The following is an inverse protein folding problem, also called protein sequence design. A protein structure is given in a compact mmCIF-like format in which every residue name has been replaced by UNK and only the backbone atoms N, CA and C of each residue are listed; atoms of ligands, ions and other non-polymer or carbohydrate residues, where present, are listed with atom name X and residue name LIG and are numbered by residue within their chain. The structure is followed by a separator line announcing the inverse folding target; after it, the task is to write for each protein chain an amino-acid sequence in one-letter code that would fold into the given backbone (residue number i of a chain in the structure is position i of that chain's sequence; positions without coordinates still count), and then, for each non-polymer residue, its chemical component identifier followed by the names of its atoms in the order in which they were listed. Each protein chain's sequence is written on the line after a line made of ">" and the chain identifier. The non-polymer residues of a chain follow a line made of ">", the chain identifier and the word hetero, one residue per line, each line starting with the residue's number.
data_IF_476253944574
#
_entry.id   IF_476253944574
#
_cell.length_a   1.000
_cell.length_b   1.000
_cell.length_c   1.000
_cell.angle_alpha   90.00
_cell.angle_beta   90.00
_cell.angle_gamma   90.00
#
_symmetry.space_group_name_H-M   'P 1'
#
loop_
_entity.id
_entity.type
_entity.pdbx_description
1 polymer ?
#
# COMPACT_ATOMS: atom_id res chain seq x y z
N UNK A 1 -19.12 -40.71 11.62
CA UNK A 1 -19.17 -40.11 9.89
C UNK A 1 -18.27 -39.03 10.15
N UNK A 2 -17.30 -38.93 10.10
CA UNK A 2 -16.20 -37.76 9.63
C UNK A 2 -16.56 -36.28 8.51
N UNK A 3 -17.31 -35.29 9.32
CA UNK A 3 -17.61 -34.44 8.08
C UNK A 3 -16.21 -33.55 8.47
N UNK A 4 -15.85 -33.61 6.80
CA UNK A 4 -14.76 -32.99 6.66
C UNK A 4 -15.13 -32.13 5.23
N UNK A 5 -14.64 -30.58 5.37
CA UNK A 5 -15.30 -30.11 4.50
C UNK A 5 -13.50 -29.41 4.27
N UNK A 6 -12.85 -29.76 2.35
CA UNK A 6 -12.62 -29.83 1.28
C UNK A 6 -12.30 -28.50 0.76
N UNK A 7 -11.24 -27.59 0.53
CA UNK A 7 -11.84 -26.29 -0.43
C UNK A 7 -10.18 -26.38 -0.84
N UNK A 8 -10.44 -27.08 -2.64
CA UNK A 8 -9.48 -26.30 -3.52
C UNK A 8 -9.25 -25.00 -3.51
N UNK A 9 -8.31 -24.25 -3.68
CA UNK A 9 -8.22 -23.29 -4.66
C UNK A 9 -7.29 -22.74 -6.14
N UNK A 10 -7.30 -22.55 -6.68
CA UNK A 10 -6.51 -22.76 -7.87
C UNK A 10 -5.78 -21.33 -7.76
N UNK A 11 -4.82 -21.32 -6.71
CA UNK A 11 -4.01 -19.71 -6.46
C UNK A 11 -2.57 -20.14 -6.48
N UNK A 12 -1.44 -19.46 -6.03
CA UNK A 12 -1.23 -18.24 -6.92
C UNK A 12 -0.84 -18.62 -8.67
N UNK A 13 -0.47 -17.69 -9.40
CA UNK A 13 -0.04 -17.56 -10.98
C UNK A 13 0.71 -18.32 -11.12
N UNK A 14 2.15 -18.37 -10.46
CA UNK A 14 3.45 -19.44 -10.65
C UNK A 14 3.18 -20.66 -9.91
N UNK A 15 3.44 -21.58 -9.52
CA UNK A 15 4.06 -23.04 -9.30
C UNK A 15 4.54 -22.11 -7.66
N UNK A 16 5.81 -21.34 -7.67
CA UNK A 16 6.86 -21.09 -7.37
C UNK A 16 6.46 -19.92 -5.95
N UNK A 17 4.99 -19.10 -6.13
CA UNK A 17 4.82 -18.09 -5.32
C UNK A 17 4.66 -18.61 -4.06
N UNK A 18 4.88 -17.41 -2.87
CA UNK A 18 4.52 -17.95 -1.69
C UNK A 18 2.92 -16.86 -1.71
N UNK A 19 2.31 -17.63 -0.71
CA UNK A 19 0.61 -16.79 -0.59
C UNK A 19 0.37 -16.68 0.91
N UNK A 20 -0.22 -15.56 1.36
CA UNK A 20 -1.11 -15.58 2.85
C UNK A 20 -2.45 -15.77 1.89
N UNK A 21 -3.09 -16.61 2.77
CA UNK A 21 -4.30 -17.16 2.76
C UNK A 21 -5.16 -16.12 4.17
N UNK A 22 -6.11 -15.69 4.32
CA UNK A 22 -7.13 -15.12 4.89
C UNK A 22 -8.43 -15.77 4.73
N UNK A 23 -8.78 -16.29 5.58
CA UNK A 23 -10.68 -17.40 5.99
C UNK A 23 -11.05 -16.62 7.25
N UNK A 24 -13.06 -15.65 6.53
CA UNK A 24 -13.33 -15.18 7.33
C UNK A 24 -14.44 -15.98 7.55
N UNK A 25 -14.98 -16.02 8.94
CA UNK A 25 -15.98 -16.26 9.48
C UNK A 25 -16.65 -16.00 10.43
N UNK A 26 -17.96 -16.15 10.48
CA UNK A 26 -19.17 -15.43 10.96
C UNK A 26 -20.18 -16.90 11.41
N UNK A 27 -20.74 -17.06 12.37
CA UNK A 27 -22.05 -17.48 12.58
C UNK A 27 -23.05 -16.75 11.97
N UNK A 28 -23.54 -18.07 11.26
CA UNK A 28 -25.30 -17.04 10.92
C UNK A 28 -26.17 -17.87 11.28
N UNK A 29 -25.96 -18.83 11.66
CA UNK A 29 -27.60 -19.70 12.25
C UNK A 29 -27.32 -19.18 13.87
N UNK A 30 -28.40 -18.97 14.28
CA UNK A 30 -28.66 -18.99 15.99
C UNK A 30 -28.78 -20.41 16.72
N UNK A 31 -27.79 -20.90 17.19
CA UNK A 31 -27.50 -22.32 18.02
C UNK A 31 -27.75 -22.02 19.40
N UNK A 32 -28.83 -23.24 19.31
CA UNK A 32 -29.04 -23.54 20.92
C UNK A 32 -28.49 -23.55 22.00
N UNK A 33 -28.72 -23.67 23.12
CA UNK A 33 -27.67 -24.06 23.90
C UNK A 33 -26.75 -24.75 24.00
N UNK A 34 -27.18 -26.42 23.70
CA UNK A 34 -26.80 -27.54 23.57
C UNK A 34 -25.96 -27.79 22.37
N UNK A 35 -26.14 -26.64 21.11
CA UNK A 35 -25.38 -26.90 20.15
C UNK A 35 -24.63 -25.87 20.03
N UNK A 36 -23.41 -26.68 19.70
CA UNK A 36 -22.18 -25.58 19.23
C UNK A 36 -21.68 -26.01 17.67
N UNK A 37 -21.13 -25.13 16.92
CA UNK A 37 -20.00 -25.31 15.72
C UNK A 37 -18.90 -25.25 16.53
N UNK A 38 -17.46 -26.01 16.49
CA UNK A 38 -16.37 -26.04 16.60
C UNK A 38 -15.83 -27.01 15.38
N UNK A 39 -14.33 -26.49 15.12
CA UNK A 39 -13.64 -26.69 14.08
C UNK A 39 -12.46 -26.84 13.74
N UNK A 40 -11.36 -26.99 13.49
CA UNK A 40 -9.75 -27.23 13.12
C UNK A 40 -9.80 -27.04 12.05
N UNK A 41 -8.98 -25.98 11.49
CA UNK A 41 -8.67 -25.24 10.52
C UNK A 41 -7.00 -25.48 10.02
N UNK A 42 -7.14 -25.68 8.97
CA UNK A 42 -5.52 -26.51 8.29
C UNK A 42 -5.12 -26.24 6.84
N UNK A 43 -4.14 -25.47 6.81
CA UNK A 43 -3.84 -25.35 5.57
C UNK A 43 -2.46 -26.03 4.83
N UNK A 44 -2.60 -26.61 4.09
CA UNK A 44 -1.93 -27.76 3.24
C UNK A 44 -1.08 -28.74 4.44
N UNK A 45 -2.15 -29.27 5.71
CA UNK A 45 -1.69 -29.78 6.75
C UNK A 45 -0.93 -29.16 7.96
N UNK A 46 -0.62 -27.75 7.89
CA UNK A 46 -0.20 -26.87 8.97
C UNK A 46 -1.39 -26.25 9.79
N UNK A 47 -1.62 -26.55 10.68
CA UNK A 47 -2.71 -26.14 11.47
C UNK A 47 -2.57 -24.74 11.77
N UNK A 48 -3.57 -24.20 11.53
CA UNK A 48 -4.21 -22.55 11.69
C UNK A 48 -4.67 -22.17 13.04
N UNK A 49 -5.39 -22.88 13.07
CA UNK A 49 -6.38 -22.90 14.41
C UNK A 49 -6.76 -24.36 15.03
N UNK A 50 -6.98 -24.34 16.31
CA UNK A 50 -7.51 -25.61 16.79
C UNK A 50 -8.50 -25.34 17.62
N UNK A 51 -10.08 -26.30 17.21
CA UNK A 51 -11.33 -25.70 18.20
C UNK A 51 -11.38 -24.38 17.47
N UNK A 52 -11.26 -23.32 16.93
CA UNK A 52 -12.59 -22.68 16.81
C UNK A 52 -13.68 -22.74 16.53
N UNK A 53 -13.91 -21.48 16.91
CA UNK A 53 -15.34 -21.25 17.45
C UNK A 53 -16.03 -20.13 16.61
N UNK A 54 -16.54 -20.13 15.65
CA UNK A 54 -17.06 -18.39 14.80
C UNK A 54 -18.27 -18.02 15.99
N UNK A 55 -18.27 -16.66 16.24
CA UNK A 55 -19.55 -15.89 16.93
C UNK A 55 -20.35 -14.92 16.33
N UNK A 56 -22.10 -15.23 16.94
CA UNK A 56 -23.05 -15.14 16.25
C UNK A 56 -22.93 -13.63 15.66
N UNK A 57 -22.87 -13.76 13.72
CA UNK A 57 -23.18 -12.31 13.28
C UNK A 57 -21.82 -11.22 13.49
N UNK A 58 -20.76 -12.14 14.26
CA UNK A 58 -19.73 -11.05 14.33
C UNK A 58 -18.19 -12.00 13.26
N UNK A 59 -17.53 -10.99 12.70
CA UNK A 59 -16.86 -11.76 11.50
C UNK A 59 -15.44 -11.60 12.77
N UNK A 60 -15.13 -12.46 12.38
CA UNK A 60 -13.61 -12.89 12.82
C UNK A 60 -12.42 -13.47 11.17
N UNK A 61 -11.34 -13.10 11.70
CA UNK A 61 -10.23 -13.66 10.48
C UNK A 61 -9.47 -14.11 10.50
N UNK A 62 -9.12 -15.84 10.20
CA UNK A 62 -8.01 -16.18 10.48
C UNK A 62 -7.00 -16.33 9.10
N UNK A 63 -5.30 -16.46 9.50
CA UNK A 63 -4.70 -16.05 8.29
C UNK A 63 -3.51 -16.84 8.74
N UNK A 64 -2.45 -17.42 7.68
CA UNK A 64 -1.47 -18.32 7.63
C UNK A 64 0.10 -17.41 8.28
N UNK A 65 0.40 -17.34 9.45
CA UNK A 65 1.55 -16.65 9.74
C UNK A 65 2.94 -16.34 8.96
N UNK A 66 3.11 -17.07 8.12
CA UNK A 66 4.65 -17.49 7.25
C UNK A 66 3.66 -17.71 6.05
N UNK A 67 4.28 -17.18 5.23
CA UNK A 67 3.56 -17.47 3.48
C UNK A 67 3.82 -18.87 2.93
N UNK A 68 3.14 -19.26 2.44
CA UNK A 68 2.93 -20.94 2.24
C UNK A 68 3.37 -21.05 0.78
N UNK A 69 4.05 -22.43 0.10
CA UNK A 69 3.78 -22.26 -1.23
C UNK A 69 2.98 -23.86 -1.58
N UNK A 70 2.12 -23.13 -2.75
CA UNK A 70 0.71 -24.35 -2.87
C UNK A 70 1.42 -25.37 -4.06
N UNK A 71 1.71 -27.16 -3.61
CA UNK A 71 1.60 -27.74 -5.05
C UNK A 71 1.01 -27.56 -6.04
N UNK A 72 1.24 -27.85 -7.30
CA UNK A 72 0.63 -27.46 -8.50
C UNK A 72 -0.31 -26.29 -8.79
N UNK A 73 -0.36 -25.53 -7.73
CA UNK A 73 -0.82 -24.12 -7.67
C UNK A 73 -2.45 -24.63 -6.88
N UNK A 74 -2.76 -26.00 -6.26
CA UNK A 74 -3.59 -26.14 -5.13
C UNK A 74 -3.02 -26.07 -3.93
N UNK A 75 -4.21 -24.95 -3.38
CA UNK A 75 -4.04 -24.94 -1.55
C UNK A 75 -5.15 -25.66 -1.03
N UNK A 76 -4.77 -26.59 -0.31
CA UNK A 76 -5.68 -27.35 0.55
C UNK A 76 -6.10 -27.03 1.57
N UNK A 77 -7.46 -26.61 2.09
CA UNK A 77 -7.78 -25.85 2.87
C UNK A 77 -8.82 -26.66 3.39
N UNK A 78 -8.73 -27.26 5.02
CA UNK A 78 -9.42 -27.97 5.35
C UNK A 78 -9.69 -27.63 6.75
N UNK A 79 -10.97 -27.77 6.63
CA UNK A 79 -11.77 -27.63 8.01
C UNK A 79 -12.67 -28.49 8.27
N UNK A 80 -12.47 -29.17 9.76
CA UNK A 80 -12.57 -30.79 10.33
C UNK A 80 -13.20 -30.49 11.72
N UNK A 81 -14.68 -30.94 11.99
CA UNK A 81 -15.32 -30.99 12.76
C UNK A 81 -14.93 -31.42 14.01
N UNK A 82 -14.75 -31.24 15.27
CA UNK A 82 -14.51 -31.81 16.14
C UNK A 82 -15.42 -32.11 16.40
N UNK A 83 -14.92 -33.44 18.05
CA UNK A 83 -16.33 -34.84 18.31
C UNK A 83 -16.90 -33.32 19.34
N UNK A 84 -16.40 -32.73 20.06
CA UNK A 84 -17.50 -31.55 20.39
C UNK A 84 -18.74 -31.04 19.61
N UNK A 85 -18.31 -30.48 18.67
CA UNK A 85 -19.05 -29.67 17.73
C UNK A 85 -20.69 -30.66 17.31
N UNK A 86 -21.60 -29.96 17.09
CA UNK A 86 -22.84 -30.47 16.71
C UNK A 86 -23.38 -30.15 15.33
N UNK A 87 -22.60 -29.44 14.92
CA UNK A 87 -22.84 -28.68 13.39
C UNK A 87 -21.32 -29.02 12.37
N UNK A 88 -21.80 -29.20 11.17
CA UNK A 88 -20.43 -29.05 9.82
C UNK A 88 -20.05 -27.77 10.38
N UNK A 89 -18.82 -27.97 9.94
CA UNK A 89 -17.44 -26.23 9.55
C UNK A 89 -18.69 -25.62 8.49
N UNK A 90 -18.18 -24.19 8.49
CA UNK A 90 -18.89 -22.98 7.63
C UNK A 90 -17.39 -22.26 7.33
N UNK A 91 -17.89 -21.57 6.13
CA UNK A 91 -16.90 -20.77 5.98
C UNK A 91 -17.39 -19.68 5.56
N UNK A 92 -17.26 -18.29 5.16
CA UNK A 92 -17.84 -16.87 4.89
C UNK A 92 -17.25 -16.51 3.35
N UNK A 93 -16.06 -16.67 3.39
CA UNK A 93 -15.11 -15.94 2.40
C UNK A 93 -13.43 -16.15 2.65
N UNK A 94 -13.03 -16.43 1.59
CA UNK A 94 -11.65 -16.76 1.23
C UNK A 94 -10.70 -15.48 0.54
N UNK A 95 -9.68 -14.96 1.32
CA UNK A 95 -8.92 -13.92 0.13
C UNK A 95 -8.01 -14.62 0.07
N UNK A 96 -6.75 -14.93 -1.13
CA UNK A 96 -5.47 -14.92 -1.75
C UNK A 96 -4.92 -14.21 -1.79
N UNK A 97 -3.42 -13.80 -1.23
CA UNK A 97 -2.34 -12.61 -1.21
C UNK A 97 -1.33 -13.29 -1.64
N UNK A 98 -0.91 -13.03 -3.03
CA UNK A 98 0.27 -13.22 -3.44
C UNK A 98 1.48 -12.79 -2.87
N UNK A 99 2.82 -13.36 -2.49
CA UNK A 99 3.94 -12.14 -1.81
C UNK A 99 4.92 -11.90 -3.03
N UNK A 100 4.57 -11.00 -3.40
CA UNK A 100 5.24 -10.47 -4.65
C UNK A 100 7.14 -9.89 -3.83
N UNK A 101 7.90 -11.04 -4.50
CA UNK A 101 9.23 -10.72 -4.30
C UNK A 101 9.82 -9.60 -5.23
N UNK A 102 10.16 -8.78 -4.65
CA UNK A 102 10.67 -7.33 -6.02
C UNK A 102 12.06 -7.75 -5.43
N UNK A 103 12.93 -7.77 -6.80
CA UNK A 103 14.36 -7.66 -6.98
C UNK A 103 14.76 -6.12 -6.52
N UNK A 104 13.88 -5.23 -6.21
CA UNK A 104 13.85 -3.86 -6.45
C UNK A 104 13.61 -3.54 -5.29
N UNK A 105 14.60 -2.56 -4.49
CA UNK A 105 14.00 -1.90 -3.02
C UNK A 105 13.01 -0.95 -3.20
N UNK A 106 12.25 -1.13 -2.39
CA UNK A 106 10.95 -0.05 -2.09
C UNK A 106 11.39 1.07 -1.88
N UNK A 107 10.78 2.27 -2.37
CA UNK A 107 10.72 4.08 -2.34
C UNK A 107 11.05 4.42 -0.73
N UNK A 108 12.23 4.95 -0.93
CA UNK A 108 12.82 5.91 0.13
C UNK A 108 11.72 5.98 0.92
N UNK A 109 11.76 5.51 1.93
CA UNK A 109 10.59 5.55 2.88
C UNK A 109 10.22 7.32 3.84
N UNK A 110 11.65 8.17 3.15
CA UNK A 110 11.52 9.45 3.55
C UNK A 110 10.23 10.23 2.99
N UNK A 111 10.93 9.92 1.62
CA UNK A 111 10.36 10.13 0.31
C UNK A 111 9.03 9.82 0.39
N UNK A 112 8.66 8.54 0.57
CA UNK A 112 6.91 7.92 0.83
C UNK A 112 6.54 8.63 1.81
N UNK A 113 7.06 8.81 3.06
CA UNK A 113 5.95 9.78 4.05
C UNK A 113 6.05 11.02 3.64
N UNK A 114 7.18 11.63 2.84
CA UNK A 114 7.11 13.24 2.17
C UNK A 114 6.02 13.25 1.14
N UNK A 115 5.84 12.36 0.20
CA UNK A 115 5.23 12.91 -0.66
C UNK A 115 3.40 12.35 0.08
N UNK A 116 3.37 11.44 0.44
CA UNK A 116 1.99 11.04 1.77
C UNK A 116 1.63 11.96 2.17
N UNK A 117 2.18 12.91 3.11
CA UNK A 117 2.26 13.92 3.72
C UNK A 117 2.14 15.38 2.96
N UNK A 118 2.64 15.69 1.67
CA UNK A 118 2.10 16.55 0.61
C UNK A 118 0.61 16.73 0.31
N UNK A 119 -0.01 14.75 -0.05
CA UNK A 119 -0.73 14.65 -0.84
C UNK A 119 -2.23 15.01 0.17
N UNK A 120 -2.13 14.76 1.64
CA UNK A 120 -2.94 14.86 2.50
C UNK A 120 -3.07 16.30 2.58
N UNK A 121 -2.08 17.28 2.84
CA UNK A 121 -2.31 18.51 2.82
C UNK A 121 -2.86 19.32 1.96
N UNK A 122 -2.66 19.13 0.88
CA UNK A 122 -3.54 19.72 -0.75
C UNK A 122 -4.50 18.91 -0.85
N UNK A 123 -4.97 17.88 0.07
CA UNK A 123 -6.26 17.10 0.43
C UNK A 123 -6.35 16.35 -1.31
N UNK A 124 -5.46 16.06 -1.98
CA UNK A 124 -5.17 15.53 -2.82
C UNK A 124 -5.66 14.24 -2.88
N UNK A 125 -6.80 14.03 -4.15
CA UNK A 125 -7.60 12.55 -4.47
C UNK A 125 -7.26 11.96 -5.63
N UNK A 126 -5.32 11.35 -5.38
CA UNK A 126 -5.35 11.08 -6.48
C UNK A 126 -5.70 9.36 -7.22
N UNK A 127 -6.25 8.84 -8.22
CA UNK A 127 -6.49 7.74 -8.05
C UNK A 127 -5.02 6.48 -8.23
N UNK A 128 -3.97 7.05 -8.52
CA UNK A 128 -3.14 6.38 -9.11
C UNK A 128 -1.99 6.02 -7.76
N UNK A 129 -2.76 7.24 -6.69
CA UNK A 129 -1.68 7.14 -5.52
C UNK A 129 -1.68 6.37 -4.44
N UNK A 130 -1.71 5.35 -4.74
CA UNK A 130 -1.92 3.56 -4.06
C UNK A 130 -0.95 3.02 -3.86
N UNK A 131 -0.11 2.35 -2.67
CA UNK A 131 0.96 1.32 -2.83
C UNK A 131 2.30 2.30 -2.13
N UNK A 132 3.01 2.07 -3.51
CA UNK A 132 4.90 2.44 -3.44
C UNK A 132 4.78 3.40 -4.34
N UNK A 133 5.38 4.56 -4.57
CA UNK A 133 5.05 5.88 -5.59
C UNK A 133 6.31 5.38 -7.02
N UNK A 134 7.05 4.60 -6.64
CA UNK A 134 7.87 4.32 -7.44
C UNK A 134 8.41 2.82 -8.26
N UNK A 135 7.82 2.36 -7.44
CA UNK A 135 7.46 0.84 -7.59
C UNK A 135 6.67 -0.11 -7.44
N UNK A 136 6.00 -1.43 -8.49
CA UNK A 136 6.68 -1.56 -9.69
C UNK A 136 6.84 -0.09 -10.36
N UNK A 137 7.67 0.35 -11.88
CA UNK A 137 8.05 0.98 -12.47
C UNK A 137 6.57 1.04 -13.66
N UNK A 138 6.11 0.01 -13.82
CA UNK A 138 5.06 -0.06 -14.91
C UNK A 138 3.74 0.68 -13.74
N UNK A 139 3.79 0.86 -12.32
CA UNK A 139 2.58 1.47 -11.54
C UNK A 139 2.79 2.91 -10.97
N UNK A 140 3.97 3.49 -11.95
CA UNK A 140 4.55 4.37 -10.64
C UNK A 140 3.31 5.44 -10.81
N UNK A 141 3.33 6.37 -9.49
CA UNK A 141 1.91 7.55 -9.32
C UNK A 141 2.03 8.58 -10.53
N UNK A 142 1.17 8.72 -10.59
CA UNK A 142 0.67 9.70 -11.55
C UNK A 142 1.58 11.28 -11.32
N UNK A 143 2.48 11.55 -11.89
CA UNK A 143 2.72 13.25 -11.78
C UNK A 143 4.35 13.24 -10.77
N UNK A 144 4.59 11.65 -10.78
CA UNK A 144 5.84 11.28 -10.37
C UNK A 144 6.77 10.95 -11.36
N UNK A 145 8.26 11.38 -11.10
CA UNK A 145 9.24 10.27 -11.92
C UNK A 145 10.03 9.98 -10.58
N UNK A 146 11.17 9.02 -10.69
CA UNK A 146 11.53 8.69 -9.96
C UNK A 146 13.31 8.02 -10.15
N UNK A 147 14.05 8.10 -9.64
CA UNK A 147 15.53 7.76 -10.02
C UNK A 147 15.98 6.38 -10.14
N UNK A 148 16.52 5.89 -11.78
CA UNK A 148 16.35 4.42 -11.83
C UNK A 148 17.56 3.80 -11.11
N UNK A 149 16.95 2.76 -10.74
CA UNK A 149 18.37 2.16 -9.52
C UNK A 149 18.21 0.66 -10.15
N UNK A 150 19.01 0.32 -10.43
CA UNK A 150 19.47 -1.59 -9.55
C UNK A 150 19.67 -2.04 -8.63
N UNK A 151 18.98 -2.86 -8.49
CA UNK A 151 19.25 -3.80 -7.27
C UNK A 151 18.64 -3.31 -6.17
N UNK A 152 19.36 -3.55 -4.88
CA UNK A 152 19.20 -3.19 -3.33
C UNK A 152 19.11 -1.45 -3.06
N UNK A 153 19.33 -0.66 -4.15
CA UNK A 153 19.52 0.85 -3.60
C UNK A 153 17.47 1.66 -3.94
N UNK A 154 17.31 1.68 -2.44
CA UNK A 154 15.95 2.44 -2.77
C UNK A 154 15.58 3.23 -3.84
N UNK A 155 14.46 3.69 -4.43
CA UNK A 155 14.78 4.70 -5.64
C UNK A 155 14.17 5.98 -5.41
N UNK A 156 14.66 7.14 -5.79
CA UNK A 156 13.90 8.19 -4.94
C UNK A 156 13.21 9.31 -5.93
N UNK A 157 12.37 9.86 -5.37
CA UNK A 157 11.22 11.09 -6.73
C UNK A 157 12.82 11.98 -6.25
N UNK A 158 12.25 12.17 -7.96
CA UNK A 158 13.56 13.08 -8.95
C UNK A 158 12.32 14.08 -9.66
N UNK A 159 11.13 13.68 -9.83
CA UNK A 159 10.32 14.37 -10.23
C UNK A 159 8.70 14.65 -9.56
N UNK A 160 8.62 15.63 -9.44
CA UNK A 160 6.77 16.36 -8.82
C UNK A 160 6.58 17.22 -9.77
N UNK A 161 4.96 16.59 -10.25
CA UNK A 161 4.60 17.94 -11.25
C UNK A 161 2.79 17.57 -10.20
N UNK A 162 2.91 18.34 -9.68
CA UNK A 162 0.50 19.27 -9.85
C UNK A 162 0.63 19.66 -10.28
N UNK A 163 0.84 20.09 -11.04
CA UNK A 163 0.31 21.29 -11.95
C UNK A 163 -1.46 20.66 -12.61
N UNK A 164 -2.15 22.08 -12.41
CA UNK A 164 -3.45 21.97 -12.73
C UNK A 164 -4.30 20.62 -11.76
N UNK A 165 -4.00 20.80 -10.41
CA UNK A 165 -4.36 20.21 -9.23
C UNK A 165 -5.00 20.78 -8.18
N UNK A 166 -5.44 22.11 -8.50
CA UNK A 166 -6.77 23.09 -7.97
C UNK A 166 -5.78 23.24 -6.75
N UNK A 167 -4.57 23.33 -6.37
CA UNK A 167 -4.13 23.51 -5.39
C UNK A 167 -4.04 24.61 -4.68
N UNK A 168 -4.47 25.14 -3.05
CA UNK A 168 -4.80 26.21 -2.40
C UNK A 168 -3.98 26.34 -1.36
N UNK A 169 -4.06 27.04 -0.68
CA UNK A 169 -3.25 27.64 0.51
C UNK A 169 -1.64 27.90 -0.25
N UNK A 170 -0.65 27.76 0.96
CA UNK A 170 0.80 27.79 0.23
C UNK A 170 1.62 26.85 -0.17
N UNK A 171 3.15 26.85 -0.27
CA UNK A 171 4.19 26.14 -0.92
C UNK A 171 3.95 25.33 0.36
N UNK A 172 3.50 23.89 0.07
CA UNK A 172 4.09 22.68 1.39
C UNK A 172 5.67 22.73 1.90
N UNK A 173 6.22 22.85 2.84
CA UNK A 173 7.34 22.32 3.51
C UNK A 173 7.54 21.10 3.75
N UNK A 174 6.99 20.20 3.56
CA UNK A 174 7.10 18.90 3.54
C UNK A 174 7.99 18.68 1.76
N UNK A 175 7.77 19.29 1.12
CA UNK A 175 8.47 19.53 -0.52
C UNK A 175 10.08 19.13 -0.59
N UNK A 176 10.42 20.18 0.86
CA UNK A 176 12.25 20.04 1.29
C UNK A 176 12.31 18.36 1.49
N UNK A 177 11.86 17.66 2.27
CA UNK A 177 11.98 16.25 2.29
C UNK A 177 12.27 15.40 1.47
N UNK A 178 12.38 15.89 -0.28
CA UNK A 178 12.17 15.00 -1.12
C UNK A 178 13.79 15.77 -1.53
N UNK A 179 14.71 15.31 -0.89
CA UNK A 179 16.06 15.41 -1.22
C UNK A 179 16.48 15.59 -2.08
N UNK A 180 16.30 14.57 -3.28
CA UNK A 180 16.38 14.00 -4.77
C UNK A 180 15.81 14.83 -5.63
N UNK A 181 14.78 15.63 -5.75
CA UNK A 181 14.04 16.30 -6.27
C UNK A 181 14.73 17.40 -7.46
N UNK A 182 14.56 16.92 -8.50
CA UNK A 182 15.39 18.07 -9.53
C UNK A 182 13.87 18.98 -10.52
N UNK A 183 12.84 18.34 -10.58
CA UNK A 183 12.01 19.34 -11.15
C UNK A 183 10.61 19.21 -10.43
N UNK A 184 9.81 20.19 -10.11
CA UNK A 184 9.17 20.43 -9.32
C UNK A 184 7.69 21.71 -10.22
N UNK A 185 6.92 21.13 -10.67
CA UNK A 185 5.98 21.74 -11.12
C UNK A 185 4.47 21.76 -10.56
N UNK A 186 4.09 23.15 -9.88
CA UNK A 186 3.22 23.37 -8.98
C UNK A 186 2.42 24.57 -9.87
N UNK A 187 2.37 24.63 -11.58
CA UNK A 187 2.24 25.44 -12.10
C UNK A 187 0.72 25.62 -12.38
N UNK A 188 -0.25 26.62 -12.61
CA UNK A 188 -1.62 26.58 -12.93
C UNK A 188 -2.44 25.91 -11.68
N UNK A 189 -2.19 26.89 -10.33
CA UNK A 189 -2.88 26.58 -8.81
C UNK A 189 -3.32 27.56 -8.67
N UNK A 190 -4.07 27.97 -7.79
CA UNK A 190 -4.23 28.88 -6.79
C UNK A 190 -3.87 28.77 -5.38
N UNK A 191 -2.48 28.45 -5.28
CA UNK A 191 -1.37 28.73 -4.52
C UNK A 191 -1.27 30.02 -4.37
N UNK A 192 -1.28 30.93 -2.47
CA UNK A 192 -0.74 32.12 -2.27
C UNK A 192 0.21 32.12 -1.42
N UNK A 193 0.28 33.15 -0.71
CA UNK A 193 1.76 33.33 0.13
C UNK A 193 2.84 33.40 -0.51
N UNK A 194 4.06 33.29 0.19
CA UNK A 194 5.60 34.12 -0.56
C UNK A 194 5.82 31.99 -1.00
N UNK A 195 6.86 32.30 -1.95
CA UNK A 195 7.88 31.57 -2.50
C UNK A 195 8.88 31.22 -1.31
N UNK A 196 8.53 29.89 -0.81
CA UNK A 196 9.69 29.57 0.74
C UNK A 196 11.49 29.70 0.01
N UNK A 197 11.97 30.20 0.91
CA UNK A 197 13.21 30.37 1.12
C UNK A 197 14.31 28.72 1.16
N UNK A 198 12.92 27.88 1.45
CA UNK A 198 13.86 26.44 1.65
C UNK A 198 13.91 25.56 -0.01
N UNK A 199 13.35 26.28 -1.02
CA UNK A 199 13.48 25.84 -2.50
C UNK A 199 14.85 26.35 -3.01
N UNK A 200 15.53 27.00 -2.22
CA UNK A 200 17.38 27.56 -2.14
C UNK A 200 18.15 26.16 -1.84
N UNK A 201 17.70 25.54 -0.45
CA UNK A 201 18.03 24.52 0.11
C UNK A 201 18.54 23.61 -0.78
N UNK A 202 17.42 23.43 -1.29
CA UNK A 202 17.18 22.17 -2.23
C UNK A 202 18.72 21.96 -2.99
N UNK A 203 19.25 21.13 -3.05
CA UNK A 203 20.28 20.77 -3.36
C UNK A 203 20.34 20.42 -5.38
N UNK A 204 19.55 19.52 -5.08
CA UNK A 204 19.53 19.00 -6.60
C UNK A 204 18.32 19.45 -7.26
N UNK A 205 17.30 20.28 -6.64
CA UNK A 205 16.48 20.87 -7.59
C UNK A 205 16.97 21.90 -8.31
N UNK A 206 16.45 21.39 -9.84
CA UNK A 206 17.24 22.18 -11.02
C UNK A 206 15.99 23.00 -11.80
N UNK A 207 14.61 22.78 -11.67
CA UNK A 207 13.43 23.31 -12.33
C UNK A 207 12.31 23.78 -11.10
N UNK A 208 11.83 25.06 -11.11
CA UNK A 208 10.83 25.08 -10.27
C UNK A 208 9.90 26.03 -10.99
N UNK A 209 8.98 25.02 -11.84
CA UNK A 209 7.33 25.92 -12.75
C UNK A 209 6.83 26.46 -11.50
N UNK A 210 6.32 27.54 -11.34
CA UNK A 210 5.24 28.38 -10.25
C UNK A 210 4.19 29.20 -11.15
N UNK A 211 4.30 29.19 -12.55
CA UNK A 211 3.59 29.82 -13.32
C UNK A 211 2.22 29.55 -13.25
N UNK A 212 1.64 30.86 -13.23
CA UNK A 212 0.17 30.84 -13.11
C UNK A 212 -0.25 30.37 -11.86
N UNK A 213 -0.23 30.90 -11.11
CA UNK A 213 -0.43 30.58 -9.24
C UNK A 213 -0.63 32.22 -9.10
N UNK A 214 -1.36 32.24 -7.22
CA UNK A 214 -1.13 33.62 -6.98
C UNK A 214 -0.23 34.17 -5.90
N UNK A 215 0.83 33.72 -6.07
CA UNK A 215 2.47 33.69 -4.84
C UNK A 215 2.61 35.27 -5.58
N UNK A 216 2.85 35.98 -3.84
CA UNK A 216 3.37 36.92 -3.96
C UNK A 216 4.74 37.20 -4.77
N UNK A 217 5.09 38.43 -5.63
CA UNK A 217 5.52 38.42 -6.64
C UNK A 217 7.40 38.62 -6.00
N UNK A 218 7.61 38.37 -5.04
CA UNK A 218 9.07 38.88 -4.49
C UNK A 218 9.74 37.32 -4.40
N UNK A 219 10.42 36.86 -5.40
CA UNK A 219 11.41 36.12 -5.19
C UNK A 219 12.15 36.27 -3.98
N UNK A 220 12.33 35.38 -3.59
CA UNK A 220 13.63 35.30 -2.50
C UNK A 220 15.38 35.52 -2.75
N UNK A 221 15.95 36.45 -2.50
CA UNK A 221 17.02 36.56 -2.13
C UNK A 221 18.20 34.99 -2.44
N UNK A 222 17.99 34.10 -1.93
CA UNK A 222 18.49 33.18 -1.55
C UNK A 222 18.27 32.31 -3.03
N UNK A 223 16.98 32.19 -3.81
CA UNK A 223 16.33 31.50 -5.23
C UNK A 223 17.37 32.87 -6.20
N UNK A 224 17.46 33.49 -6.29
CA UNK A 224 18.46 34.71 -7.26
C UNK A 224 19.63 34.09 -7.42
N UNK A 225 20.59 33.76 -5.67
CA UNK A 225 21.67 33.60 -5.72
C UNK A 225 22.31 32.18 -6.15
N UNK A 226 20.98 31.57 -6.51
CA UNK A 226 21.36 30.22 -7.14
C UNK A 226 21.49 30.22 -8.58
N UNK A 227 20.88 31.26 -9.27
CA UNK A 227 20.95 31.03 -11.04
C UNK A 227 22.11 32.10 -11.38
N UNK A 228 22.89 32.45 -9.87
CA UNK A 228 24.64 32.96 -10.59
C UNK A 228 25.12 32.29 -10.62
N UNK A 229 24.90 30.86 -10.37
CA UNK A 229 26.35 29.51 -9.47
C UNK A 229 26.79 28.70 -10.49
N UNK A 230 25.55 28.58 -11.41
CA UNK A 230 25.68 27.74 -12.69
C UNK A 230 26.22 28.52 -13.97
#
# INVERSE_FOLDING_TARGET
>A
MRVEALIDIEFPEFPTDKIYIYLHFAEVEVLRANETREFNISLNGVSINDSYRPLYLQSETMHNQSPVTCENRNCIIKLTRTGKSTHPPLLNAVEGFGVADFRQSETDANDVTAIKNIGTAYGLSIISWQGDPCVPRGFLWDGLNCSDTEGSTPPRITSLNLSSRGLTGTIETGIQKLTHLENLDLSNNSLTGVIPEFLASMKSLLIINLTKTNLNISIPQALRNRERKD
#
